data_IF_541074517927
#
_entry.id   IF_541074517927
#
_cell.length_a   1.000
_cell.length_b   1.000
_cell.length_c   1.000
_cell.angle_alpha   90.00
_cell.angle_beta   90.00
_cell.angle_gamma   90.00
#
_symmetry.space_group_name_H-M   'P 1'
#
loop_
_entity.id
_entity.type
_entity.pdbx_description
1 polymer ?
#
# COMPACT_ATOMS: atom_id res chain seq x y z
N UNK A 1 23.56 -18.76 8.31
CA UNK A 1 24.84 -18.32 8.28
C UNK A 1 25.47 -17.28 7.94
N UNK A 2 24.17 -16.21 8.13
CA UNK A 2 24.56 -14.71 8.13
C UNK A 2 24.29 -14.11 9.35
N UNK A 3 23.13 -15.28 9.81
CA UNK A 3 22.88 -14.72 11.40
C UNK A 3 23.79 -14.88 12.54
N UNK A 4 25.21 -15.81 12.26
CA UNK A 4 25.94 -15.79 12.92
C UNK A 4 27.00 -14.61 13.19
N UNK A 5 26.91 -13.65 12.32
CA UNK A 5 27.79 -12.69 11.83
C UNK A 5 27.50 -11.79 12.96
N UNK A 6 28.47 -11.17 13.24
CA UNK A 6 28.69 -9.91 13.93
C UNK A 6 28.73 -8.44 12.83
N UNK A 7 28.31 -7.44 13.39
CA UNK A 7 27.94 -6.48 12.56
C UNK A 7 29.52 -5.67 11.89
N UNK A 8 30.75 -6.10 12.25
CA UNK A 8 32.01 -6.46 11.23
C UNK A 8 31.58 -7.30 10.12
N UNK A 9 31.95 -8.51 10.41
CA UNK A 9 31.78 -9.48 9.72
C UNK A 9 30.37 -9.32 8.58
N UNK A 10 29.23 -9.06 9.50
CA UNK A 10 28.29 -8.54 8.19
C UNK A 10 28.42 -7.39 6.73
N UNK A 11 29.37 -6.59 7.27
CA UNK A 11 29.67 -5.33 6.40
C UNK A 11 30.71 -5.55 5.65
N UNK A 12 31.83 -6.45 6.22
CA UNK A 12 32.75 -6.70 5.58
C UNK A 12 32.63 -8.09 4.21
N UNK A 13 31.86 -9.30 4.86
CA UNK A 13 31.98 -10.01 3.88
C UNK A 13 30.65 -10.05 2.93
N UNK A 14 29.60 -9.72 3.34
CA UNK A 14 28.22 -9.03 2.45
C UNK A 14 27.95 -7.70 2.31
N UNK A 15 27.84 -6.95 3.06
CA UNK A 15 27.31 -5.91 2.79
C UNK A 15 28.40 -4.88 1.52
N UNK A 16 29.58 -4.80 2.03
CA UNK A 16 30.50 -4.32 1.01
C UNK A 16 30.04 -4.75 -0.39
N UNK A 17 30.54 -5.79 -0.91
CA UNK A 17 30.38 -6.66 -1.80
C UNK A 17 29.10 -6.75 -2.80
N UNK A 18 28.25 -6.44 -1.76
CA UNK A 18 26.63 -5.51 -2.49
C UNK A 18 26.50 -4.41 -2.89
N UNK A 19 27.24 -3.80 -1.88
CA UNK A 19 27.06 -2.48 -2.32
C UNK A 19 27.87 -1.82 -3.40
N UNK A 20 29.39 -2.45 -3.48
CA UNK A 20 29.87 -2.51 -4.94
C UNK A 20 29.52 -2.92 -5.46
N UNK A 21 28.35 -4.01 -5.97
CA UNK A 21 28.21 -4.33 -6.86
C UNK A 21 27.23 -3.48 -7.68
N UNK A 22 26.08 -2.95 -6.79
CA UNK A 22 25.30 -2.18 -6.84
C UNK A 22 26.14 -0.68 -7.18
N UNK A 23 27.08 -0.08 -7.17
CA UNK A 23 27.65 1.04 -7.57
C UNK A 23 28.23 1.83 -6.65
N UNK A 24 27.89 1.33 -4.86
CA UNK A 24 28.08 2.26 -4.14
C UNK A 24 29.71 2.00 -3.75
N UNK A 25 30.85 3.28 -3.51
CA UNK A 25 31.51 3.49 -2.89
C UNK A 25 31.60 3.92 -1.14
N UNK A 26 30.72 3.09 -0.17
CA UNK A 26 30.44 3.01 1.15
C UNK A 26 31.61 3.54 1.68
N UNK A 27 31.53 4.67 2.48
CA UNK A 27 32.59 5.25 3.42
C UNK A 27 32.02 5.02 4.89
N UNK A 28 33.07 4.06 5.88
CA UNK A 28 32.24 4.30 7.06
C UNK A 28 32.52 5.14 8.16
N UNK A 29 31.20 5.55 8.96
CA UNK A 29 31.66 6.45 9.75
C UNK A 29 31.11 6.05 11.07
N UNK A 30 31.17 6.18 12.28
CA UNK A 30 30.69 6.01 13.45
C UNK A 30 29.02 7.07 14.09
N UNK A 31 29.27 8.56 13.36
CA UNK A 31 27.71 9.05 13.43
C UNK A 31 27.92 10.27 11.90
N UNK A 32 27.05 11.00 11.94
CA UNK A 32 26.81 11.95 11.22
C UNK A 32 26.04 12.83 12.29
N UNK A 33 26.10 14.43 11.94
CA UNK A 33 25.11 15.24 12.60
C UNK A 33 24.47 15.77 11.64
N UNK A 34 23.43 15.91 12.19
CA UNK A 34 21.91 16.74 10.99
C UNK A 34 22.37 18.26 10.99
N UNK A 35 22.74 18.87 9.65
CA UNK A 35 23.24 19.88 9.80
C UNK A 35 22.26 21.08 10.33
N UNK A 36 20.84 21.28 10.34
CA UNK A 36 19.98 21.74 10.64
C UNK A 36 19.74 21.96 11.98
N UNK A 37 20.80 20.89 13.00
CA UNK A 37 20.35 21.07 14.47
C UNK A 37 21.24 20.55 15.15
N UNK A 38 22.49 20.41 14.55
CA UNK A 38 23.72 19.89 14.96
C UNK A 38 23.14 18.54 15.95
N UNK A 39 22.11 17.47 16.09
CA UNK A 39 22.26 16.52 16.78
C UNK A 39 22.72 15.12 16.24
N UNK A 40 23.62 14.69 16.51
CA UNK A 40 24.49 13.70 16.45
C UNK A 40 23.68 12.44 16.84
N UNK A 41 23.47 11.88 15.04
CA UNK A 41 23.09 10.31 15.01
C UNK A 41 24.11 9.05 15.03
N UNK A 42 24.05 8.19 15.08
CA UNK A 42 24.40 6.88 14.82
C UNK A 42 24.50 6.41 13.64
N UNK A 43 24.98 6.67 12.62
CA UNK A 43 24.62 6.03 11.47
C UNK A 43 25.68 6.01 10.65
N UNK A 44 26.21 4.42 10.32
CA UNK A 44 27.45 3.92 9.72
C UNK A 44 28.17 3.96 8.95
N UNK A 45 27.27 4.36 8.06
CA UNK A 45 27.95 4.68 6.22
C UNK A 45 27.68 5.66 5.61
N UNK A 46 28.21 6.86 4.83
CA UNK A 46 27.89 7.31 3.26
C UNK A 46 28.11 6.56 2.51
N UNK A 47 27.59 6.93 0.92
CA UNK A 47 27.07 6.18 0.48
C UNK A 47 28.69 6.28 -0.49
N UNK A 48 29.07 7.75 -0.61
CA UNK A 48 30.52 7.98 -0.83
C UNK A 48 30.85 9.03 -0.50
N UNK A 49 32.24 9.58 -1.03
CA UNK A 49 33.03 10.93 0.12
C UNK A 49 31.93 12.45 -0.59
N UNK A 50 30.88 12.46 -0.47
CA UNK A 50 30.23 13.64 -0.72
C UNK A 50 29.36 14.12 0.42
N UNK A 51 29.03 15.41 0.94
CA UNK A 51 28.09 15.44 2.34
C UNK A 51 26.85 14.81 1.10
N UNK A 52 26.45 15.52 -0.20
CA UNK A 52 25.06 14.98 -0.69
C UNK A 52 25.00 13.39 -0.43
N UNK A 53 25.72 12.91 -0.27
CA UNK A 53 25.76 11.10 -0.45
C UNK A 53 24.63 10.79 0.37
N UNK A 54 24.07 9.43 -0.39
CA UNK A 54 22.97 9.45 0.78
C UNK A 54 23.45 8.53 2.11
N UNK A 55 22.78 8.49 3.30
CA UNK A 55 23.26 7.54 4.35
C UNK A 55 23.38 6.27 3.92
N UNK A 56 23.54 5.45 4.61
CA UNK A 56 23.65 3.97 4.47
C UNK A 56 23.70 3.60 5.50
N UNK A 57 22.69 2.90 6.74
CA UNK A 57 22.34 2.76 7.97
C UNK A 57 22.82 0.97 8.12
N UNK A 58 23.79 0.78 8.55
CA UNK A 58 23.80 -0.73 8.24
C UNK A 58 23.84 -1.29 10.33
N UNK A 59 23.05 -2.59 10.49
CA UNK A 59 23.01 -3.17 11.58
C UNK A 59 23.01 -4.48 11.42
N UNK A 60 23.04 -5.35 13.04
CA UNK A 60 22.88 -6.79 12.66
C UNK A 60 21.84 -7.34 11.76
N UNK A 61 22.59 -8.50 11.44
CA UNK A 61 21.21 -9.20 10.27
C UNK A 61 19.82 -9.84 11.33
N UNK A 62 20.17 -10.16 12.72
CA UNK A 62 19.24 -10.41 13.43
C UNK A 62 17.80 -9.09 14.26
N UNK A 63 18.78 -8.05 13.79
CA UNK A 63 18.08 -6.70 14.27
C UNK A 63 16.96 -6.29 13.45
N UNK A 64 15.62 -6.28 13.52
CA UNK A 64 14.32 -5.56 13.04
C UNK A 64 14.51 -4.43 13.13
N UNK A 65 14.26 -3.96 11.67
CA UNK A 65 14.39 -2.12 11.37
C UNK A 65 13.86 -1.28 12.31
N UNK A 66 12.54 -2.08 12.25
CA UNK A 66 11.04 -1.53 13.43
C UNK A 66 10.96 -1.40 15.07
N UNK A 67 11.92 -2.53 15.34
CA UNK A 67 12.49 -2.17 17.06
C UNK A 67 13.74 -2.03 17.11
N UNK A 68 13.43 -1.73 18.52
CA UNK A 68 14.51 -0.89 19.29
C UNK A 68 15.74 -2.06 19.66
N UNK A 69 16.78 -1.31 19.32
CA UNK A 69 17.85 -2.18 19.63
C UNK A 69 17.95 -2.38 21.23
N UNK A 70 18.05 -3.94 21.45
CA UNK A 70 18.07 -4.04 23.28
C UNK A 70 19.62 -3.53 23.88
N UNK A 71 20.55 -3.01 23.40
CA UNK A 71 21.89 -2.85 24.09
C UNK A 71 21.72 -1.19 25.12
N UNK A 72 20.61 -0.75 24.88
CA UNK A 72 20.58 0.65 26.37
C UNK A 72 20.31 1.93 25.64
N UNK A 73 21.93 1.34 24.48
CA UNK A 73 22.64 2.57 23.96
C UNK A 73 21.52 3.48 22.57
N UNK A 74 20.83 2.77 22.12
CA UNK A 74 20.08 3.42 20.89
C UNK A 74 18.72 3.60 21.46
N UNK A 75 18.45 5.15 21.28
CA UNK A 75 17.10 5.29 21.86
C UNK A 75 16.08 4.59 20.98
N UNK A 76 15.91 5.10 19.72
CA UNK A 76 15.24 4.54 18.76
C UNK A 76 15.40 3.01 17.99
N UNK A 77 14.49 2.95 17.00
CA UNK A 77 15.12 1.82 16.12
C UNK A 77 15.53 2.27 14.77
N UNK A 78 16.36 1.38 14.23
CA UNK A 78 17.11 1.97 13.25
C UNK A 78 16.20 2.70 12.20
N UNK A 79 15.09 2.35 11.60
CA UNK A 79 14.29 3.24 10.46
C UNK A 79 14.10 4.27 11.02
N UNK A 80 13.87 4.37 12.69
CA UNK A 80 13.52 5.86 13.07
C UNK A 80 14.79 6.63 13.61
N UNK A 81 16.03 5.81 14.10
CA UNK A 81 17.02 6.40 13.65
C UNK A 81 17.52 7.32 12.16
N UNK A 82 17.57 6.49 11.43
CA UNK A 82 17.85 7.32 9.90
C UNK A 82 16.00 8.33 9.45
N UNK A 83 15.41 7.92 9.81
CA UNK A 83 13.99 8.83 9.10
C UNK A 83 14.07 10.03 10.12
N UNK A 84 14.24 10.34 11.70
CA UNK A 84 14.78 11.25 12.01
C UNK A 84 16.49 11.87 11.74
N UNK A 85 17.01 11.81 11.20
CA UNK A 85 17.68 12.52 10.28
C UNK A 85 17.67 12.77 9.35
N UNK A 86 16.92 12.06 8.53
CA UNK A 86 16.28 12.66 6.95
C UNK A 86 15.27 14.18 7.56
N UNK A 87 14.90 14.19 8.41
CA UNK A 87 13.78 14.84 8.11
C UNK A 87 14.67 16.42 9.43
N UNK A 88 15.89 15.85 10.04
CA UNK A 88 16.18 16.82 10.29
C UNK A 88 17.63 17.91 9.46
N UNK A 89 17.95 17.27 8.39
CA UNK A 89 18.56 17.41 6.91
C UNK A 89 18.01 18.04 5.75
N UNK A 90 18.76 19.19 4.85
CA UNK A 90 18.32 19.35 4.00
C UNK A 90 19.16 18.79 2.51
N UNK A 91 20.20 18.29 3.44
CA UNK A 91 21.06 17.88 2.41
C UNK A 91 20.83 16.66 1.80
N UNK A 92 20.10 15.60 2.25
CA UNK A 92 20.12 14.42 2.21
C UNK A 92 18.44 13.84 2.20
N UNK A 93 17.95 14.16 0.90
CA UNK A 93 16.28 13.69 1.10
C UNK A 93 16.04 12.23 1.17
N UNK A 94 17.08 11.70 0.75
CA UNK A 94 17.12 9.97 0.62
C UNK A 94 18.23 9.25 1.46
N UNK A 95 18.03 8.01 2.31
CA UNK A 95 18.80 7.29 2.55
C UNK A 95 18.41 5.84 2.43
N UNK A 96 19.53 4.74 2.88
CA UNK A 96 19.21 3.20 3.11
C UNK A 96 19.04 2.79 4.32
N UNK A 97 18.49 2.44 4.57
CA UNK A 97 18.93 1.21 6.22
C UNK A 97 18.49 -0.29 5.86
N UNK A 98 19.58 -1.22 6.41
CA UNK A 98 19.55 -2.46 6.24
C UNK A 98 20.42 -3.25 7.45
N UNK A 99 19.70 -4.46 7.68
CA UNK A 99 20.31 -5.29 8.47
C UNK A 99 20.69 -6.70 7.84
N UNK A 100 20.90 -6.53 6.11
CA UNK A 100 21.27 -7.76 5.40
C UNK A 100 20.68 -8.51 5.27
N UNK A 101 19.44 -8.93 5.36
CA UNK A 101 18.17 -9.58 4.84
C UNK A 101 17.38 -8.33 3.95
N UNK A 102 16.80 -7.24 4.47
CA UNK A 102 16.00 -6.36 4.00
C UNK A 102 16.98 -5.02 3.76
N UNK A 103 16.26 -4.64 2.97
CA UNK A 103 16.62 -3.04 2.61
C UNK A 103 15.61 -2.07 2.38
N UNK A 104 15.79 -0.99 3.23
CA UNK A 104 14.74 -0.12 2.92
C UNK A 104 15.07 1.02 2.51
N UNK A 105 14.85 1.61 1.42
CA UNK A 105 14.77 2.97 0.63
C UNK A 105 14.34 4.12 1.71
N UNK A 106 14.55 5.49 2.71
CA UNK A 106 13.78 6.06 2.86
C UNK A 106 13.72 7.22 2.59
N UNK A 107 12.91 8.47 2.45
CA UNK A 107 12.60 9.60 2.34
C UNK A 107 12.51 10.59 3.37
N UNK A 108 12.67 11.96 3.25
CA UNK A 108 12.35 12.65 4.40
C UNK A 108 10.62 12.61 4.13
N UNK A 109 10.17 12.37 5.49
CA UNK A 109 8.28 12.88 5.47
C UNK A 109 8.13 13.54 6.53
N UNK A 110 8.64 15.11 6.12
CA UNK A 110 8.28 16.03 7.49
C UNK A 110 7.05 15.77 7.95
N UNK A 111 6.32 16.07 7.11
CA UNK A 111 4.46 16.57 7.39
C UNK A 111 3.72 15.18 7.71
N UNK A 112 4.17 13.75 7.36
CA UNK A 112 3.52 12.73 7.31
C UNK A 112 3.19 11.65 8.47
N UNK A 113 2.52 11.10 9.17
CA UNK A 113 1.91 10.63 10.16
C UNK A 113 2.51 9.08 9.83
N UNK A 114 2.39 8.62 8.63
CA UNK A 114 2.54 7.40 8.34
C UNK A 114 4.11 7.38 8.04
N UNK A 115 4.83 5.97 8.40
CA UNK A 115 6.27 5.53 7.67
C UNK A 115 6.25 5.32 6.17
N UNK A 116 6.71 5.72 5.96
CA UNK A 116 7.12 5.47 3.90
C UNK A 116 8.44 5.13 3.47
N UNK A 117 8.53 3.95 3.08
CA UNK A 117 9.29 3.44 2.70
C UNK A 117 8.84 2.45 1.50
N UNK A 118 10.19 1.98 0.40
CA UNK A 118 10.37 1.21 -0.56
C UNK A 118 11.05 -0.20 0.67
N UNK A 119 10.82 -1.41 0.69
CA UNK A 119 11.17 -2.79 1.11
C UNK A 119 11.73 -3.44 0.38
N UNK A 120 12.64 -4.10 0.22
CA UNK A 120 13.34 -5.52 -0.49
C UNK A 120 13.68 -6.14 0.62
N UNK A 121 13.12 -7.43 0.63
CA UNK A 121 13.39 -8.92 1.03
C UNK A 121 14.63 -9.47 0.29
N UNK A 122 16.15 -9.73 0.58
CA UNK A 122 17.34 -9.65 -0.27
C UNK A 122 16.77 -11.78 -0.31
N UNK A 123 16.97 -12.10 1.00
CA UNK A 123 16.30 -13.27 1.03
C UNK A 123 15.27 -13.99 -0.42
N UNK A 124 14.24 -13.48 0.37
CA UNK A 124 13.39 -13.46 -1.08
C UNK A 124 13.78 -13.60 -2.72
N UNK A 125 14.70 -12.45 -2.78
CA UNK A 125 15.10 -11.99 -3.80
C UNK A 125 15.97 -12.66 -4.82
N UNK A 126 16.97 -13.24 -3.51
CA UNK A 126 18.17 -14.48 -3.66
C UNK A 126 18.10 -15.72 -3.89
N UNK A 127 17.19 -16.02 -2.88
CA UNK A 127 17.03 -17.43 -2.70
C UNK A 127 16.06 -18.04 -3.69
N UNK A 128 14.91 -17.00 -4.32
CA UNK A 128 13.64 -17.43 -4.99
C UNK A 128 14.05 -16.71 -6.21
N UNK A 129 15.31 -16.63 -6.73
CA UNK A 129 15.47 -15.77 -8.07
C UNK A 129 15.18 -14.89 -8.64
N UNK A 130 14.62 -14.13 -7.97
CA UNK A 130 13.61 -13.61 -8.30
C UNK A 130 14.29 -12.19 -9.32
N UNK A 131 14.16 -12.29 -10.73
CA UNK A 131 14.87 -11.76 -11.48
C UNK A 131 13.95 -10.03 -11.70
N UNK A 132 12.90 -10.07 -11.22
CA UNK A 132 12.12 -8.60 -11.75
C UNK A 132 12.53 -7.35 -10.23
N UNK A 133 12.03 -8.47 -9.47
CA UNK A 133 12.14 -7.87 -8.46
C UNK A 133 13.63 -7.19 -8.04
N UNK A 134 14.99 -8.38 -8.32
CA UNK A 134 16.00 -7.35 -8.61
C UNK A 134 16.45 -6.37 -9.10
N UNK A 135 16.01 -6.70 -10.29
CA UNK A 135 15.65 -5.34 -11.50
C UNK A 135 15.56 -4.23 -10.87
N UNK A 136 14.48 -4.19 -10.14
CA UNK A 136 13.58 -3.14 -9.46
C UNK A 136 14.57 -2.44 -8.45
N UNK A 137 14.98 -3.51 -7.40
CA UNK A 137 16.21 -3.17 -6.79
C UNK A 137 16.94 -2.23 -7.01
N UNK A 138 18.01 -3.06 -7.90
CA UNK A 138 18.89 -2.34 -8.53
C UNK A 138 19.18 -1.03 -9.53
N UNK A 139 17.87 -0.34 -9.55
CA UNK A 139 17.25 0.23 -10.80
C UNK A 139 16.80 2.08 -9.45
N UNK A 140 16.06 1.01 -8.74
CA UNK A 140 15.92 2.52 -7.43
C UNK A 140 17.09 2.60 -6.66
N UNK A 141 18.14 1.87 -6.01
CA UNK A 141 19.12 1.59 -5.43
C UNK A 141 20.92 2.28 -6.32
N UNK A 142 20.74 2.14 -7.41
CA UNK A 142 22.36 2.59 -8.04
C UNK A 142 21.97 4.20 -7.74
N UNK A 143 23.19 4.36 -7.39
CA UNK A 143 23.66 6.28 -7.08
C UNK A 143 23.81 6.65 -8.00
N UNK A 144 23.59 6.32 -9.01
CA UNK A 144 22.84 7.36 -10.23
C UNK A 144 21.36 8.19 -9.66
N UNK A 145 20.63 7.54 -9.36
CA UNK A 145 19.33 7.73 -9.12
C UNK A 145 19.57 9.04 -7.54
N UNK A 146 20.77 8.74 -6.68
CA UNK A 146 20.42 9.79 -5.93
C UNK A 146 21.06 11.39 -6.10
N UNK A 147 21.94 11.14 -6.75
CA UNK A 147 22.63 12.13 -7.38
C UNK A 147 21.67 13.62 -8.09
N UNK A 148 21.65 14.47 -7.86
CA UNK A 148 21.17 15.59 -7.94
C UNK A 148 21.66 16.53 -9.47
N UNK A 149 20.65 16.49 -10.08
CA UNK A 149 21.04 16.98 -11.21
C UNK A 149 21.28 18.74 -11.00
N UNK A 150 22.12 19.47 -11.85
CA UNK A 150 22.35 20.82 -11.49
C UNK A 150 21.67 21.50 -12.35
N UNK A 151 20.54 21.49 -13.44
CA UNK A 151 19.56 21.95 -13.71
C UNK A 151 18.02 22.16 -13.22
N UNK A 152 17.87 21.03 -12.88
CA UNK A 152 16.48 20.87 -12.44
C UNK A 152 16.89 20.74 -10.80
N UNK A 153 17.56 20.48 -9.79
CA UNK A 153 18.18 20.62 -8.53
C UNK A 153 17.03 19.49 -7.99
N UNK A 154 17.17 18.50 -8.66
CA UNK A 154 16.57 17.02 -8.13
C UNK A 154 17.16 15.44 -8.37
N UNK A 155 16.85 14.76 -7.69
CA UNK A 155 17.46 13.43 -7.91
C UNK A 155 15.94 12.88 -9.10
N UNK A 156 16.99 11.83 -9.62
CA UNK A 156 16.10 11.04 -10.03
C UNK A 156 14.69 10.14 -8.95
N UNK A 157 15.42 9.61 -8.10
CA UNK A 157 14.73 9.45 -6.83
C UNK A 157 13.51 10.58 -6.82
N UNK A 158 13.75 11.69 -6.50
CA UNK A 158 12.73 12.50 -5.99
C UNK A 158 11.82 12.92 -7.55
N UNK A 159 12.34 12.87 -8.65
CA UNK A 159 11.67 13.32 -10.17
C UNK A 159 10.62 11.93 -10.06
N UNK A 160 11.11 10.84 -10.03
CA UNK A 160 10.28 9.79 -9.56
C UNK A 160 8.98 9.84 -8.34
N UNK A 161 9.38 10.33 -7.15
CA UNK A 161 8.32 10.34 -6.01
C UNK A 161 7.37 11.54 -6.22
N UNK A 162 7.73 12.43 -7.08
CA UNK A 162 6.46 13.37 -7.50
C UNK A 162 5.99 13.15 -8.37
N UNK A 163 6.40 12.06 -9.41
CA UNK A 163 5.19 11.70 -10.83
C UNK A 163 4.55 10.80 -9.91
N UNK A 164 5.17 10.09 -8.82
CA UNK A 164 3.88 8.95 -8.30
C UNK A 164 3.19 9.17 -7.30
N UNK A 165 3.11 10.69 -6.50
CA UNK A 165 2.51 11.57 -5.75
C UNK A 165 1.20 12.09 -6.79
N UNK A 166 1.84 12.81 -7.75
CA UNK A 166 0.60 13.16 -8.72
C UNK A 166 -0.11 12.24 -9.30
N UNK A 167 0.98 11.05 -10.14
CA UNK A 167 -0.47 9.95 -10.97
C UNK A 167 -1.50 9.56 -9.34
N UNK A 168 -1.33 9.43 -8.02
CA UNK A 168 -1.93 8.97 -7.07
C UNK A 168 -2.86 9.80 -6.78
N UNK A 169 -2.67 11.17 -7.05
CA UNK A 169 -4.00 12.51 -6.55
C UNK A 169 -4.82 12.31 -8.24
N UNK A 170 -4.22 12.38 -9.32
CA UNK A 170 -4.86 11.65 -10.16
C UNK A 170 -6.20 10.75 -10.05
N UNK A 171 -5.25 9.85 -10.14
CA UNK A 171 -6.08 8.52 -9.72
C UNK A 171 -6.83 8.26 -8.17
N UNK A 172 -7.24 9.26 -7.62
CA UNK A 172 -7.95 9.38 -6.39
C UNK A 172 -9.07 10.46 -7.07
N UNK A 173 -9.13 11.43 -7.65
CA UNK A 173 -9.65 12.49 -8.86
C UNK A 173 -10.96 11.47 -9.59
N UNK A 174 -9.82 10.60 -10.44
CA UNK A 174 -10.58 9.87 -11.60
C UNK A 174 -11.60 8.76 -10.19
N UNK A 175 -11.07 8.17 -9.20
CA UNK A 175 -11.76 7.05 -8.73
C UNK A 175 -12.84 8.12 -7.67
N UNK A 176 -12.78 8.70 -7.38
CA UNK A 176 -14.07 9.73 -6.54
C UNK A 176 -15.07 9.93 -8.00
N UNK A 177 -14.48 10.44 -8.73
CA UNK A 177 -15.41 10.57 -10.20
C UNK A 177 -16.28 9.46 -10.56
N UNK A 178 -15.68 8.15 -10.41
CA UNK A 178 -16.24 6.99 -11.02
C UNK A 178 -17.34 6.64 -9.38
N UNK A 179 -16.90 6.72 -8.57
CA UNK A 179 -17.80 6.30 -7.34
C UNK A 179 -18.74 7.23 -7.22
N UNK A 180 -18.93 9.00 -7.77
CA UNK A 180 -19.96 9.55 -8.03
C UNK A 180 -21.36 9.04 -8.88
N UNK A 181 -20.38 8.82 -9.79
CA UNK A 181 -21.32 7.84 -11.08
C UNK A 181 -22.07 6.64 -11.43
N UNK A 182 -21.35 5.69 -10.36
CA UNK A 182 -21.66 5.06 -9.76
C UNK A 182 -23.24 5.20 -8.66
N UNK A 183 -22.64 6.30 -7.90
CA UNK A 183 -24.32 6.58 -6.86
C UNK A 183 -25.61 6.56 -7.90
N UNK A 184 -24.79 7.79 -8.69
CA UNK A 184 -25.83 8.30 -9.25
C UNK A 184 -26.49 7.02 -10.17
N UNK A 185 -25.94 6.35 -10.71
CA UNK A 185 -26.64 5.30 -11.48
C UNK A 185 -27.34 3.82 -10.85
N UNK A 186 -26.45 3.79 -9.60
CA UNK A 186 -27.78 2.83 -8.94
C UNK A 186 -28.91 3.46 -8.55
N UNK A 187 -29.02 4.85 -7.54
CA UNK A 187 -29.81 5.47 -6.90
C UNK A 187 -31.21 5.99 -8.42
N UNK A 188 -30.57 6.33 -9.72
CA UNK A 188 -31.14 6.53 -10.56
C UNK A 188 -32.03 4.76 -11.05
N UNK A 189 -31.50 4.00 -11.29
CA UNK A 189 -32.24 2.51 -10.90
C UNK A 189 -32.92 2.15 -10.17
N UNK A 190 -32.78 2.49 -8.81
CA UNK A 190 -34.20 1.90 -7.76
C UNK A 190 -34.86 2.94 -8.17
N UNK A 191 -34.96 4.19 -8.16
CA UNK A 191 -36.16 5.51 -8.31
C UNK A 191 -36.96 5.17 -9.75
N UNK A 192 -36.03 5.05 -10.39
CA UNK A 192 -36.72 4.63 -12.09
C UNK A 192 -38.15 3.55 -11.84
N UNK A 193 -37.22 2.40 -11.58
CA UNK A 193 -38.49 1.10 -10.67
C UNK A 193 -38.94 1.24 -9.31
N UNK A 194 -39.13 2.64 -8.86
CA UNK A 194 -40.09 2.37 -7.61
C UNK A 194 -40.82 3.77 -7.48
N UNK A 195 -41.70 4.29 -8.38
CA UNK A 195 -42.04 5.64 -8.45
C UNK A 195 -42.72 5.68 -7.15
N UNK A 196 -43.05 5.47 -6.02
CA UNK A 196 -43.60 5.53 -4.76
C UNK A 196 -42.42 6.31 -3.94
N UNK A 197 -41.21 5.09 -4.10
CA UNK A 197 -39.97 5.93 -3.24
C UNK A 197 -39.63 7.42 -4.13
N UNK A 198 -39.16 7.29 -5.15
CA UNK A 198 -39.11 8.79 -6.13
C UNK A 198 -40.02 9.63 -5.44
N UNK A 199 -41.12 9.39 -4.70
CA UNK A 199 -42.05 10.53 -4.36
C UNK A 199 -42.16 10.70 -3.20
N UNK A 200 -41.45 9.93 -2.21
CA UNK A 200 -41.13 9.76 -1.05
C UNK A 200 -39.83 10.71 -0.43
N UNK A 201 -38.84 10.17 -1.67
CA UNK A 201 -37.52 10.54 -1.71
C UNK A 201 -37.45 12.46 -2.18
N UNK A 202 -38.24 12.68 -2.79
CA UNK A 202 -38.35 13.88 -3.37
C UNK A 202 -38.86 14.90 -2.56
N UNK A 203 -40.31 14.33 -1.42
CA UNK A 203 -40.90 15.33 -0.50
C UNK A 203 -40.53 15.47 0.99
N UNK A 204 -39.34 14.21 0.84
CA UNK A 204 -38.94 14.29 2.59
C UNK A 204 -37.39 14.34 2.78
N UNK A 205 -36.90 15.14 3.33
CA UNK A 205 -35.37 15.26 3.22
C UNK A 205 -34.54 13.94 4.42
N UNK A 206 -35.35 13.58 4.85
CA UNK A 206 -34.50 12.84 6.19
C UNK A 206 -34.52 11.52 5.10
N UNK A 207 -36.26 11.26 4.30
CA UNK A 207 -36.14 10.07 3.69
C UNK A 207 -34.66 10.00 2.69
N UNK A 208 -34.76 11.36 1.79
CA UNK A 208 -33.71 11.51 1.32
C UNK A 208 -32.28 11.43 1.73
N UNK A 209 -32.19 11.58 2.78
CA UNK A 209 -30.60 10.91 3.44
C UNK A 209 -30.23 9.44 3.95
N UNK A 210 -31.42 8.82 3.59
CA UNK A 210 -31.65 7.45 4.37
C UNK A 210 -31.06 6.86 3.02
N UNK A 211 -31.86 7.41 2.04
CA UNK A 211 -31.88 6.52 1.11
C UNK A 211 -30.45 6.33 0.26
N UNK A 212 -29.80 7.86 0.48
CA UNK A 212 -28.39 7.94 0.12
C UNK A 212 -27.27 7.34 1.07
N UNK A 213 -27.80 6.78 2.51
CA UNK A 213 -27.16 5.65 3.23
C UNK A 213 -26.91 5.04 3.14
N UNK A 214 -28.47 4.30 1.97
CA UNK A 214 -28.50 2.73 1.51
C UNK A 214 -27.78 2.66 0.64
N UNK A 215 -27.89 3.72 -0.40
CA UNK A 215 -26.87 3.44 -1.68
C UNK A 215 -25.52 3.34 -1.25
N UNK A 216 -24.63 4.21 -0.62
CA UNK A 216 -23.55 4.08 -0.24
C UNK A 216 -22.97 2.96 0.64
N UNK A 217 -23.86 2.18 1.26
CA UNK A 217 -23.93 1.01 2.08
C UNK A 217 -23.48 -0.06 1.31
N UNK A 218 -24.87 0.00 -0.18
CA UNK A 218 -24.47 -1.03 -1.33
C UNK A 218 -22.93 -1.07 -1.85
N UNK A 219 -22.66 -0.18 -2.32
CA UNK A 219 -21.83 0.26 -3.00
C UNK A 219 -20.12 -0.17 -1.86
N UNK A 220 -20.15 -0.29 -0.58
CA UNK A 220 -19.12 -0.40 0.35
C UNK A 220 -18.88 -1.83 0.19
N UNK A 221 -20.43 -2.78 0.20
CA UNK A 221 -20.70 -3.83 0.04
C UNK A 221 -19.81 -4.75 -1.03
N UNK A 222 -19.74 -3.81 -1.96
CA UNK A 222 -19.55 -4.47 -3.97
C UNK A 222 -17.79 -4.19 -3.44
N UNK A 223 -17.48 -3.23 -2.83
CA UNK A 223 -16.25 -2.72 -2.91
C UNK A 223 -15.17 -3.74 -1.75
N UNK A 224 -16.28 -4.01 -0.74
CA UNK A 224 -15.60 -4.70 0.13
C UNK A 224 -15.45 -6.40 -0.27
N UNK A 225 -16.21 -6.85 -0.85
CA UNK A 225 -16.69 -8.00 -1.74
C UNK A 225 -15.52 -8.45 -2.78
N UNK A 226 -15.11 -6.97 -4.07
CA UNK A 226 -14.14 -7.32 -4.91
C UNK A 226 -12.76 -7.18 -3.84
N UNK A 227 -12.60 -6.29 -2.73
CA UNK A 227 -11.02 -6.85 -2.20
C UNK A 227 -10.92 -7.58 -1.66
N UNK A 228 -12.42 -8.20 -0.94
CA UNK A 228 -12.09 -9.64 -0.34
C UNK A 228 -11.31 -11.04 -1.32
N UNK A 229 -12.15 -11.09 -2.54
CA UNK A 229 -12.06 -12.11 -3.70
C UNK A 229 -10.14 -11.64 -4.21
N UNK A 230 -10.14 -10.48 -4.49
CA UNK A 230 -8.75 -9.94 -4.86
C UNK A 230 -7.63 -10.52 -4.02
N UNK A 231 -7.82 -10.36 -2.87
CA UNK A 231 -6.78 -11.19 -1.77
C UNK A 231 -7.56 -12.39 -1.29
N UNK A 232 -8.23 -13.01 -1.85
CA UNK A 232 -8.43 -14.83 -1.33
C UNK A 232 -9.04 -14.62 -0.18
N UNK A 233 -9.99 -13.66 0.57
CA UNK A 233 -10.65 -13.98 1.76
C UNK A 233 -11.73 -14.48 1.53
N UNK A 234 -11.91 -14.86 0.03
CA UNK A 234 -13.18 -15.14 -0.27
C UNK A 234 -13.05 -16.77 -1.08
N UNK A 235 -13.40 -17.61 -0.34
CA UNK A 235 -13.16 -19.07 -1.62
C UNK A 235 -13.07 -19.11 -3.27
N UNK A 236 -12.11 -17.95 -3.75
CA UNK A 236 -12.14 -17.69 -4.81
C UNK A 236 -11.80 -19.40 -6.10
N UNK A 237 -11.58 -20.26 -5.39
CA UNK A 237 -11.55 -21.63 -5.80
C UNK A 237 -12.32 -22.75 -5.46
N UNK A 238 -13.91 -21.98 -4.88
CA UNK A 238 -14.72 -22.89 -4.77
C UNK A 238 -15.92 -22.66 -6.31
N UNK A 239 -15.67 -23.72 -7.02
CA UNK A 239 -15.84 -23.51 -8.44
C UNK A 239 -17.55 -23.06 -8.32
N UNK A 240 -18.48 -22.95 -7.51
CA UNK A 240 -19.51 -22.88 -7.76
C UNK A 240 -19.75 -21.32 -7.05
N UNK A 241 -19.03 -21.27 -5.71
CA UNK A 241 -19.05 -19.56 -5.64
C UNK A 241 -18.20 -18.83 -6.03
N UNK A 242 -17.14 -18.75 -7.69
CA UNK A 242 -16.71 -17.80 -8.07
C UNK A 242 -17.98 -17.80 -9.21
N UNK A 243 -18.41 -18.72 -9.76
CA UNK A 243 -19.06 -18.63 -11.31
C UNK A 243 -20.41 -18.10 -10.97
N UNK A 244 -21.00 -18.45 -9.45
CA UNK A 244 -22.47 -17.77 -9.43
C UNK A 244 -22.60 -16.63 -8.66
N UNK A 245 -21.38 -16.44 -7.38
CA UNK A 245 -22.06 -15.55 -6.68
C UNK A 245 -21.33 -14.71 -6.03
N UNK A 246 -19.65 -14.70 -6.92
CA UNK A 246 -18.64 -13.70 -7.14
C UNK A 246 -19.18 -12.53 -7.50
N UNK A 247 -19.05 -11.46 -6.69
CA UNK A 247 -18.77 -10.19 -7.33
C UNK A 247 -18.37 -9.97 -8.78
N UNK A 248 -16.92 -10.97 -8.92
CA UNK A 248 -16.00 -10.92 -10.05
C UNK A 248 -17.08 -11.55 -11.17
N UNK A 249 -17.47 -12.51 -11.14
CA UNK A 249 -18.62 -13.18 -11.80
C UNK A 249 -19.60 -12.55 -12.15
N UNK A 250 -20.38 -11.70 -11.34
CA UNK A 250 -21.43 -10.89 -12.06
C UNK A 250 -20.97 -9.66 -12.90
N UNK A 251 -19.64 -8.70 -12.59
CA UNK A 251 -19.28 -8.08 -13.32
C UNK A 251 -18.75 -8.56 -14.55
N UNK A 252 -18.51 -10.26 -14.84
CA UNK A 252 -18.32 -10.55 -15.95
C UNK A 252 -19.19 -10.92 -17.10
N UNK A 253 -20.48 -10.96 -16.31
CA UNK A 253 -21.94 -11.11 -16.21
C UNK A 253 -22.39 -9.91 -16.94
N UNK A 254 -21.98 -8.89 -16.53
CA UNK A 254 -22.50 -7.53 -17.05
C UNK A 254 -21.74 -7.12 -17.97
N UNK A 255 -20.12 -7.66 -18.27
CA UNK A 255 -19.51 -6.75 -19.29
C UNK A 255 -19.92 -7.84 -20.68
N UNK A 256 -20.05 -9.17 -20.53
CA UNK A 256 -20.44 -9.56 -21.54
C UNK A 256 -22.10 -10.17 -22.09
N UNK A 257 -22.43 -9.48 -21.49
CA UNK A 257 -24.39 -9.50 -22.02
C UNK A 257 -24.41 -8.36 -22.25
N UNK A 258 -24.94 -8.27 -23.73
CA UNK A 258 -26.07 -7.05 -23.82
C UNK A 258 -26.66 -7.17 -23.39
N UNK A 259 -27.10 -6.44 -22.08
CA UNK A 259 -28.08 -6.21 -21.33
C UNK A 259 -29.25 -5.17 -22.06
N UNK A 260 -30.22 -5.68 -22.92
CA UNK A 260 -31.13 -4.53 -23.32
C UNK A 260 -31.77 -4.10 -22.14
N UNK A 261 -32.41 -3.19 -22.40
CA UNK A 261 -33.38 -2.21 -21.85
C UNK A 261 -34.43 -3.43 -21.33
N UNK A 262 -33.86 -4.16 -20.48
CA UNK A 262 -34.77 -5.64 -19.06
C UNK A 262 -34.77 -5.11 -17.81
N UNK A 263 -36.46 -5.01 -17.66
CA UNK A 263 -36.97 -4.61 -16.32
C UNK A 263 -36.83 -6.05 -15.73
N UNK A 264 -35.62 -6.97 -15.74
CA UNK A 264 -35.05 -8.03 -14.88
C UNK A 264 -34.22 -7.69 -13.71
N UNK A 265 -34.96 -8.11 -12.28
CA UNK A 265 -34.65 -7.60 -11.06
C UNK A 265 -33.22 -9.14 -11.01
N UNK A 266 -32.81 -10.00 -11.23
CA UNK A 266 -32.11 -11.50 -11.23
C UNK A 266 -30.97 -10.92 -10.70
N UNK A 267 -30.27 -9.88 -11.30
CA UNK A 267 -28.59 -9.89 -10.81
C UNK A 267 -28.61 -8.93 -9.84
N UNK A 268 -30.07 -8.32 -9.06
CA UNK A 268 -29.43 -7.57 -7.72
C UNK A 268 -30.46 -8.72 -6.83
N UNK A 269 -31.45 -9.75 -7.34
CA UNK A 269 -31.84 -10.81 -6.17
C UNK A 269 -30.69 -11.32 -6.37
N UNK A 270 -29.90 -11.76 -7.03
CA UNK A 270 -28.69 -12.57 -6.53
C UNK A 270 -27.62 -11.91 -5.72
N UNK A 271 -27.18 -10.33 -6.08
CA UNK A 271 -26.35 -9.90 -5.31
C UNK A 271 -27.35 -9.57 -4.22
N UNK A 272 -28.26 -9.44 -3.47
CA UNK A 272 -28.69 -9.65 -1.96
C UNK A 272 -28.56 -10.87 -1.92
N UNK A 273 -28.68 -12.06 -2.56
CA UNK A 273 -27.84 -13.83 -1.84
C UNK A 273 -26.83 -13.39 -1.37
N UNK A 274 -25.63 -13.06 -2.60
CA UNK A 274 -24.48 -13.51 -1.96
C UNK A 274 -24.20 -12.13 -0.52
N UNK A 275 -24.80 -10.77 -0.28
CA UNK A 275 -24.60 -10.69 0.43
C UNK A 275 -25.03 -11.08 2.10
N UNK A 276 -26.37 -11.90 1.96
CA UNK A 276 -26.82 -12.88 3.22
C UNK A 276 -25.74 -13.61 3.29
N UNK A 277 -25.32 -14.75 2.33
CA UNK A 277 -24.16 -15.29 2.34
C UNK A 277 -23.09 -14.52 3.31
N UNK A 278 -22.45 -13.96 2.88
CA UNK A 278 -21.26 -13.25 3.68
C UNK A 278 -22.03 -12.70 4.82
N UNK A 279 -22.85 -12.26 5.30
CA UNK A 279 -23.16 -11.96 6.73
C UNK A 279 -23.16 -13.39 7.53
N UNK A 280 -24.32 -14.40 7.28
CA UNK A 280 -24.56 -15.27 7.97
C UNK A 280 -23.35 -16.50 7.56
N UNK A 281 -22.16 -16.30 6.53
CA UNK A 281 -21.59 -17.51 6.47
C UNK A 281 -22.20 -18.63 5.87
N UNK A 282 -21.78 -19.48 4.68
CA UNK A 282 -21.65 -20.83 4.49
C UNK A 282 -20.58 -21.67 4.25
N UNK A 283 -20.69 -22.45 5.35
CA UNK A 283 -19.38 -23.59 5.87
C UNK A 283 -19.72 -24.32 4.18
N UNK A 284 -20.50 -25.18 3.46
CA UNK A 284 -20.80 -25.67 2.74
C UNK A 284 -19.78 -25.39 0.99
N UNK A 285 -19.98 -23.74 1.16
CA UNK A 285 -19.25 -23.10 -0.21
C UNK A 285 -17.82 -22.66 0.81
N UNK A 286 -17.71 -22.55 1.41
CA UNK A 286 -16.17 -22.13 2.41
C UNK A 286 -16.25 -20.59 2.67
N UNK A 287 -17.60 -20.29 2.80
CA UNK A 287 -17.72 -18.71 2.92
C UNK A 287 -18.00 -18.12 4.63
N UNK A 288 -16.86 -17.64 5.12
CA UNK A 288 -16.56 -17.19 6.24
C UNK A 288 -18.10 -16.54 6.16
N UNK A 289 -18.09 -16.09 7.55
CA UNK A 289 -19.57 -15.27 7.99
C UNK A 289 -18.83 -13.91 8.50
N UNK A 290 -18.89 -12.71 8.04
CA UNK A 290 -18.28 -11.55 8.27
C UNK A 290 -19.81 -10.78 9.08
N UNK A 291 -19.65 -11.26 9.94
CA UNK A 291 -21.18 -10.65 10.96
C UNK A 291 -21.43 -8.97 11.00
N UNK A 292 -20.44 -8.31 10.51
CA UNK A 292 -20.33 -6.74 10.74
C UNK A 292 -21.74 -6.01 10.63
N UNK A 293 -21.91 -4.85 10.91
CA UNK A 293 -23.01 -3.95 10.59
C UNK A 293 -22.88 -3.53 8.61
N UNK A 294 -22.18 -3.86 7.89
CA UNK A 294 -21.87 -3.55 7.31
C UNK A 294 -23.00 -4.75 5.96
N UNK A 295 -23.14 -5.93 6.68
CA UNK A 295 -23.87 -6.70 6.01
C UNK A 295 -25.06 -7.06 6.92
N UNK A 296 -25.23 -6.67 8.04
CA UNK A 296 -26.77 -6.91 8.86
C UNK A 296 -27.78 -6.29 7.99
N UNK A 297 -29.06 -7.22 8.27
CA UNK A 297 -30.32 -6.76 7.59
C UNK A 297 -31.16 -5.46 8.29
N UNK A 298 -31.05 -5.26 9.40
CA UNK A 298 -31.28 -4.40 10.14
C UNK A 298 -31.07 -3.06 9.62
N UNK A 299 -30.21 -3.04 8.75
CA UNK A 299 -29.81 -1.50 8.23
C UNK A 299 -30.21 -1.40 6.13
N UNK A 300 -31.10 -2.00 6.00
CA UNK A 300 -31.71 -2.03 4.46
C UNK A 300 -33.43 -2.38 4.89
N UNK A 301 -33.55 -1.38 5.09
CA UNK A 301 -35.23 -0.57 5.00
C UNK A 301 -35.78 -1.25 3.46
N UNK A 302 -35.74 -2.42 2.48
CA UNK A 302 -36.30 -2.00 1.82
C UNK A 302 -38.01 -2.95 1.52
#
# INVERSE_FOLDING_TARGET
FMADYDIAQLREKWLKYFFEKLGFNLKYQQADIAADTGNKFPLSHRGWEDPSAPIVHTVLYTQDLDKKVPDGRHKYSPHDTLQRYLNQTKSNLWGIVTNGSKIRLLRDFHHETRKGYVQFDLNLIFDGRKYSEFRLLYRLLHPSRFVIDKDTNKSILETLFNESKLAGIAVGEDLRGNVRQAIENLANGFLSLNPMLLKNVVNNNEECKEFHHQILRVIYRIIFLLYAEQRNLMPVKSSLYFQEYSITALRDKVENVFIGEDAHTDLWEGLKITFEMVYKGVKELGIPAYNGLLFSRDVIKT
#
